data_IF_745574361713
#
_entry.id   IF_745574361713
#
_cell.length_a   1.000
_cell.length_b   1.000
_cell.length_c   1.000
_cell.angle_alpha   90.00
_cell.angle_beta   90.00
_cell.angle_gamma   90.00
#
_symmetry.space_group_name_H-M   'P 1'
#
loop_
_entity.id
_entity.type
_entity.pdbx_description
1 polymer ?
#
# COMPACT_ATOMS: atom_id res chain seq x y z
N UNK A 1 -13.50 27.96 -27.27
CA UNK A 1 -12.67 28.23 -26.25
C UNK A 1 -13.08 26.55 -25.39
N UNK A 2 -12.23 26.02 -25.86
CA UNK A 2 -12.44 24.77 -25.40
C UNK A 2 -12.26 24.19 -23.49
N UNK A 3 -13.33 24.11 -22.91
CA UNK A 3 -13.08 23.84 -21.56
C UNK A 3 -11.78 23.32 -21.08
N UNK A 4 -10.84 23.51 -20.41
CA UNK A 4 -9.55 23.18 -19.56
C UNK A 4 -10.29 22.12 -18.37
N UNK A 5 -10.04 21.08 -19.44
CA UNK A 5 -10.32 19.50 -19.02
C UNK A 5 -9.44 19.12 -18.20
N UNK A 6 -8.68 20.09 -16.81
CA UNK A 6 -7.45 19.12 -16.06
C UNK A 6 -8.23 18.08 -15.55
N UNK A 7 -7.32 16.63 -15.71
CA UNK A 7 -7.82 15.50 -15.17
C UNK A 7 -7.80 15.90 -13.58
N UNK A 8 -9.15 15.28 -13.29
CA UNK A 8 -9.20 15.53 -11.59
C UNK A 8 -8.16 15.09 -10.77
N UNK A 9 -7.42 15.74 -9.80
CA UNK A 9 -6.38 15.92 -9.09
C UNK A 9 -6.50 14.73 -8.04
N UNK A 10 -5.30 14.03 -8.59
CA UNK A 10 -5.84 12.57 -7.65
C UNK A 10 -4.56 13.12 -6.09
N UNK A 11 -4.66 12.41 -5.37
CA UNK A 11 -4.14 12.24 -3.97
C UNK A 11 -2.42 12.38 -4.18
N UNK A 12 -1.41 12.61 -3.95
CA UNK A 12 -0.04 12.94 -3.70
C UNK A 12 0.43 12.38 -2.47
N UNK A 13 1.84 11.64 -2.48
CA UNK A 13 2.12 11.67 -0.98
C UNK A 13 2.16 13.01 -0.28
N UNK A 14 1.85 12.78 0.95
CA UNK A 14 1.91 11.45 1.76
C UNK A 14 0.30 11.25 2.22
N UNK A 15 -0.77 11.49 1.27
CA UNK A 15 -2.07 11.34 1.03
C UNK A 15 -2.18 9.75 0.59
N UNK A 16 -3.14 8.83 0.67
CA UNK A 16 -3.00 7.99 0.05
C UNK A 16 -3.98 7.81 -1.37
N UNK A 17 -3.60 7.91 -2.40
CA UNK A 17 -4.58 6.91 -3.79
C UNK A 17 -5.25 5.70 -3.30
N UNK A 18 -7.02 6.09 -3.41
CA UNK A 18 -7.64 4.68 -3.29
C UNK A 18 -7.20 3.70 -4.67
N UNK A 19 -7.65 2.53 -4.21
CA UNK A 19 -7.26 1.60 -5.69
C UNK A 19 -8.15 2.03 -6.95
N UNK A 20 -9.18 2.62 -6.86
CA UNK A 20 -10.00 3.05 -8.20
C UNK A 20 -9.25 4.19 -8.81
N UNK A 21 -9.30 4.91 -8.20
CA UNK A 21 -7.94 6.15 -8.94
C UNK A 21 -6.38 5.60 -9.37
N UNK A 22 -5.85 4.61 -9.11
CA UNK A 22 -4.71 4.07 -9.73
C UNK A 22 -4.54 4.40 -11.37
N UNK A 23 -5.34 4.51 -11.84
CA UNK A 23 -5.66 4.75 -13.61
C UNK A 23 -5.25 6.30 -13.90
N UNK A 24 -5.26 7.23 -12.77
CA UNK A 24 -5.21 8.36 -13.19
C UNK A 24 -4.18 9.44 -13.06
N UNK A 25 -2.81 8.32 -12.51
CA UNK A 25 -2.01 8.81 -12.50
C UNK A 25 -0.72 8.50 -13.47
N UNK A 26 0.22 9.29 -14.75
CA UNK A 26 0.31 8.58 -15.59
C UNK A 26 1.93 8.02 -14.79
N UNK A 27 2.89 7.57 -15.76
CA UNK A 27 3.27 6.42 -15.91
C UNK A 27 4.73 6.79 -15.18
N UNK A 28 5.28 6.39 -13.75
CA UNK A 28 6.67 7.05 -13.07
C UNK A 28 5.93 7.83 -12.00
N UNK A 29 4.42 8.61 -12.14
CA UNK A 29 4.22 9.26 -10.74
C UNK A 29 4.16 8.60 -9.80
N UNK A 30 4.97 9.55 -8.51
CA UNK A 30 4.96 8.71 -7.50
C UNK A 30 3.72 9.33 -6.36
N UNK A 31 3.24 7.93 -6.02
CA UNK A 31 1.82 7.63 -5.32
C UNK A 31 1.86 7.03 -4.17
N UNK A 32 1.26 7.65 -3.09
CA UNK A 32 1.19 6.59 -2.03
C UNK A 32 -0.21 5.48 -2.08
N UNK A 33 -0.20 4.48 -1.99
CA UNK A 33 -1.33 3.41 -1.75
C UNK A 33 -1.11 3.26 0.09
N UNK A 34 -2.29 2.48 0.50
CA UNK A 34 -2.31 2.05 2.12
C UNK A 34 -3.44 0.49 1.61
N UNK A 35 -3.21 -0.20 2.48
CA UNK A 35 -4.13 -1.47 2.28
C UNK A 35 -3.48 -2.94 3.04
N UNK A 36 -4.58 -3.60 3.67
CA UNK A 36 -4.44 -5.02 4.11
C UNK A 36 -3.50 -5.81 2.93
N UNK A 37 -2.60 -6.72 3.79
CA UNK A 37 -1.20 -7.36 3.14
C UNK A 37 -2.48 -8.55 2.77
N UNK A 38 -2.61 -8.86 1.88
CA UNK A 38 -2.88 -10.32 1.02
C UNK A 38 -2.15 -11.28 1.04
N UNK A 39 -0.95 -10.69 0.55
CA UNK A 39 0.15 -12.12 -0.39
C UNK A 39 1.17 -11.11 -0.36
N UNK A 40 2.24 -11.98 -0.05
CA UNK A 40 3.57 -11.55 -0.59
C UNK A 40 4.62 -13.12 -1.52
N UNK A 41 4.67 -12.51 -2.45
CA UNK A 41 5.88 -13.56 -3.20
C UNK A 41 6.69 -12.80 -3.34
N UNK A 42 7.86 -14.14 -3.23
CA UNK A 42 9.25 -14.04 -3.59
C UNK A 42 9.50 -15.39 -4.58
N UNK A 43 9.33 -14.91 -6.19
CA UNK A 43 9.75 -16.02 -6.86
C UNK A 43 11.58 -16.15 -7.04
N UNK A 44 11.75 -17.49 -6.52
CA UNK A 44 13.56 -18.00 -6.41
C UNK A 44 14.01 -17.26 -7.72
N UNK A 45 13.50 -17.28 -8.75
CA UNK A 45 14.15 -16.91 -10.16
C UNK A 45 14.58 -14.96 -10.16
N UNK A 46 13.70 -14.43 -9.22
CA UNK A 46 13.52 -12.73 -9.71
C UNK A 46 14.67 -11.87 -8.46
N UNK A 47 15.80 -12.22 -8.80
CA UNK A 47 17.08 -11.60 -8.42
C UNK A 47 16.46 -10.63 -6.54
N UNK A 48 15.95 -11.30 -5.75
CA UNK A 48 15.27 -10.95 -4.73
C UNK A 48 14.34 -9.60 -4.88
N UNK A 49 13.35 -9.13 -5.76
CA UNK A 49 12.41 -9.07 -5.51
C UNK A 49 11.45 -9.65 -4.81
N UNK A 50 10.41 -8.79 -4.12
CA UNK A 50 8.92 -9.49 -3.43
C UNK A 50 8.02 -8.44 -4.18
N UNK A 51 7.04 -9.26 -4.58
CA UNK A 51 5.27 -8.83 -5.00
C UNK A 51 4.81 -8.86 -3.51
N UNK A 52 3.85 -7.76 -3.24
CA UNK A 52 3.34 -7.55 -2.03
C UNK A 52 1.50 -7.15 -2.44
N UNK A 53 0.57 -7.93 -2.63
CA UNK A 53 -1.05 -7.19 -3.15
C UNK A 53 -1.14 -6.85 -1.96
N UNK A 54 -1.45 -5.54 -1.98
CA UNK A 54 -2.60 -4.90 -0.82
C UNK A 54 -3.53 -4.52 -1.50
N UNK A 55 -4.78 -5.02 -0.45
CA UNK A 55 -6.46 -4.50 -0.52
C UNK A 55 -6.33 -3.64 0.03
N UNK A 56 -7.35 -2.72 -0.51
CA UNK A 56 -8.27 -1.61 0.31
C UNK A 56 -9.87 -1.92 -0.25
N UNK A 57 -11.22 -0.67 -0.21
CA UNK A 57 -12.35 -1.07 -0.09
C UNK A 57 -12.39 -1.32 -1.68
N UNK A 58 -11.81 -0.49 -2.61
CA UNK A 58 -11.98 -0.57 -3.71
C UNK A 58 -11.03 -1.38 -5.05
N UNK A 59 -10.15 -2.21 -3.99
CA UNK A 59 -9.65 -3.29 -4.98
C UNK A 59 -8.26 -3.60 -4.03
N UNK A 60 -7.27 -4.26 -5.30
CA UNK A 60 -6.24 -4.79 -5.20
C UNK A 60 -4.95 -3.77 -5.85
N UNK A 61 -3.84 -3.57 -4.92
CA UNK A 61 -2.48 -2.58 -5.92
C UNK A 61 -2.07 -3.76 -5.45
N UNK A 62 -0.79 -3.98 -6.73
CA UNK A 62 0.35 -4.80 -6.60
C UNK A 62 1.44 -3.80 -6.35
N UNK A 63 1.80 -4.45 -5.40
CA UNK A 63 3.58 -3.18 -4.82
C UNK A 63 4.70 -4.40 -5.39
N UNK A 64 5.79 -3.56 -6.15
CA UNK A 64 6.93 -3.95 -6.37
C UNK A 64 8.19 -3.72 -5.41
N UNK A 65 8.76 -4.71 -4.69
CA UNK A 65 9.73 -4.17 -3.52
C UNK A 65 11.20 -5.02 -4.23
N UNK A 66 11.85 -4.04 -4.36
CA UNK A 66 13.26 -4.73 -4.81
C UNK A 66 14.40 -4.75 -3.63
N UNK A 67 14.97 -5.78 -3.75
CA UNK A 67 15.75 -5.59 -2.66
C UNK A 67 16.17 -4.70 -2.03
N UNK A 68 17.10 -3.56 -2.34
CA UNK A 68 17.39 -2.67 -2.05
C UNK A 68 16.09 -1.81 -0.77
N UNK A 69 15.06 -1.82 -1.47
CA UNK A 69 13.87 -1.58 -0.40
C UNK A 69 13.63 -2.06 0.60
N UNK A 70 13.39 -3.55 0.32
CA UNK A 70 13.32 -4.67 1.08
C UNK A 70 14.66 -4.53 2.92
N UNK A 71 15.64 -4.41 1.85
CA UNK A 71 16.94 -5.01 3.05
C UNK A 71 16.24 -3.18 3.97
N UNK A 72 16.30 -1.89 3.62
CA UNK A 72 15.45 -0.85 4.16
C UNK A 72 14.06 -1.02 5.07
N UNK A 73 13.56 -1.66 4.64
CA UNK A 73 12.36 -1.61 4.93
C UNK A 73 11.44 -3.22 5.28
N UNK A 74 12.76 -4.13 6.13
CA UNK A 74 12.59 -5.27 5.79
C UNK A 74 11.38 -5.60 7.01
N UNK A 75 11.14 -5.07 8.15
CA UNK A 75 10.36 -5.26 9.07
C UNK A 75 8.59 -5.39 8.71
N UNK A 76 8.92 -4.21 7.98
CA UNK A 76 7.83 -3.92 7.13
C UNK A 76 7.00 -4.62 6.63
N UNK A 77 8.02 -4.89 5.49
CA UNK A 77 8.27 -5.82 4.52
C UNK A 77 7.31 -7.26 4.70
N UNK A 78 7.92 -8.01 5.93
CA UNK A 78 7.78 -9.61 6.24
C UNK A 78 6.08 -9.53 7.10
N UNK A 79 6.08 -8.23 8.28
CA UNK A 79 5.51 -8.60 9.35
C UNK A 79 4.09 -7.93 9.11
N UNK A 80 4.11 -6.93 8.63
CA UNK A 80 2.99 -5.79 8.56
C UNK A 80 2.12 -6.07 7.41
N UNK A 81 0.96 -6.19 8.79
CA UNK A 81 -0.56 -7.07 8.56
C UNK A 81 -1.61 -6.02 7.20
N UNK A 82 -0.71 -3.94 7.84
CA UNK A 82 -1.46 -2.75 7.27
C UNK A 82 -0.30 -1.95 6.89
N UNK A 83 0.06 -2.24 5.37
CA UNK A 83 1.08 -1.54 4.97
C UNK A 83 0.33 -0.19 4.16
N UNK A 84 1.39 1.08 4.50
CA UNK A 84 1.36 1.86 3.59
C UNK A 84 2.81 2.50 2.71
N UNK A 85 2.42 2.40 1.43
CA UNK A 85 3.95 2.35 0.35
C UNK A 85 3.30 3.37 -0.10
N UNK A 86 4.88 3.91 -0.51
CA UNK A 86 5.26 5.16 -1.36
C UNK A 86 6.25 4.85 -2.10
N UNK A 87 5.50 4.43 -3.72
CA UNK A 87 6.19 4.27 -4.82
C UNK A 87 5.95 5.31 -5.81
N UNK A 88 5.92 4.31 -7.09
CA UNK A 88 6.01 4.89 -8.68
C UNK A 88 5.25 4.21 -9.23
N UNK A 89 3.95 4.72 -10.20
CA UNK A 89 3.23 4.18 -10.67
C UNK A 89 4.29 3.24 -11.90
N UNK A 90 3.87 2.02 -12.58
CA UNK A 90 4.58 0.97 -13.64
C UNK A 90 3.36 0.37 -14.25
N UNK A 91 3.47 0.96 -15.34
CA UNK A 91 2.01 -0.18 -15.87
C UNK A 91 2.81 -1.10 -16.99
N UNK A 92 2.81 -2.42 -16.96
CA UNK A 92 3.34 -3.27 -17.84
C UNK A 92 2.24 -3.94 -18.46
N UNK A 93 1.74 -4.48 -19.51
CA UNK A 93 1.02 -5.79 -20.23
C UNK A 93 -0.51 -5.04 -19.62
N UNK A 94 -0.94 -4.25 -19.37
CA UNK A 94 -2.25 -4.02 -18.54
C UNK A 94 -2.54 -3.90 -17.33
N UNK A 95 -1.35 -4.00 -16.69
CA UNK A 95 -1.40 -4.70 -15.01
C UNK A 95 -0.66 -2.83 -14.82
N UNK A 96 -1.02 -2.58 -13.49
CA UNK A 96 -0.37 -1.41 -12.99
C UNK A 96 0.06 -1.86 -11.31
N UNK A 97 1.65 -1.24 -11.57
CA UNK A 97 2.38 -1.56 -10.42
C UNK A 97 2.66 -0.18 -9.72
N UNK A 98 2.98 -0.62 -8.34
CA UNK A 98 3.50 0.30 -7.61
C UNK A 98 4.57 0.45 -7.26
N UNK A 99 5.87 0.25 -7.50
CA UNK A 99 7.32 0.16 -6.97
C UNK A 99 8.00 0.92 -5.85
N UNK A 100 8.05 0.36 -4.92
CA UNK A 100 8.19 0.85 -3.83
C UNK A 100 9.44 1.38 -3.96
N UNK A 101 9.25 3.20 -2.89
CA UNK A 101 10.31 3.30 -2.70
C UNK A 101 10.63 3.43 -1.12
N UNK A 102 9.54 3.94 -0.46
CA UNK A 102 9.56 3.31 1.41
C UNK A 102 8.00 2.73 1.55
N UNK A 103 8.23 1.84 2.65
CA UNK A 103 7.41 1.00 3.62
C UNK A 103 7.25 0.99 4.63
N UNK A 104 5.72 1.40 4.95
CA UNK A 104 5.56 1.50 6.85
C UNK A 104 4.82 0.92 6.76
N UNK A 105 4.72 0.49 7.67
CA UNK A 105 4.26 -0.64 8.84
C UNK A 105 2.94 -0.11 9.64
N UNK A 106 1.87 -0.20 8.70
CA UNK A 106 0.49 0.08 9.92
C UNK A 106 -0.25 -0.35 10.68
N UNK A 107 0.37 -1.20 11.10
CA UNK A 107 -0.45 -2.57 11.44
C UNK A 107 -0.82 -2.06 13.12
N UNK A 108 -0.47 -0.86 13.45
CA UNK A 108 -0.98 -0.41 14.92
C UNK A 108 -2.05 0.25 15.12
N UNK A 109 -2.13 0.60 13.73
CA UNK A 109 -4.04 0.90 13.10
C UNK A 109 -4.83 0.21 13.28
N UNK A 110 -4.66 -1.25 13.20
CA UNK A 110 -5.52 -2.50 13.27
C UNK A 110 -5.43 -3.09 14.71
N UNK A 111 -4.35 -2.39 15.57
CA UNK A 111 -4.66 -3.15 17.15
C UNK A 111 -5.43 -1.94 17.91
N UNK A 112 -5.42 -0.57 17.16
CA UNK A 112 -6.18 0.29 17.96
C UNK A 112 -7.90 0.21 17.70
N UNK A 113 -8.10 -0.72 16.48
CA UNK A 113 -9.32 -0.91 16.20
C UNK A 113 -9.79 -1.64 16.81
N UNK A 114 -9.01 -3.25 17.34
CA UNK A 114 -9.14 -3.94 18.36
C UNK A 114 -9.53 -3.86 19.83
N UNK A 115 -9.33 -2.55 20.04
CA UNK A 115 -9.00 -1.97 21.60
C UNK A 115 -10.17 -1.28 21.61
N UNK A 116 -10.76 -0.46 20.98
CA UNK A 116 -11.83 0.46 21.01
C UNK A 116 -12.82 -0.63 20.83
N UNK A 117 -13.00 -2.19 20.16
CA UNK A 117 -13.77 -3.10 20.60
C UNK A 117 -14.20 -3.97 21.66
N UNK A 118 -12.81 -4.13 22.67
CA UNK A 118 -12.96 -4.24 23.58
C UNK A 118 -13.84 -3.65 25.24
N UNK A 119 -14.66 -4.00 25.35
CA UNK A 119 -15.69 -3.19 26.08
C UNK A 119 -14.64 -3.28 27.67
N UNK A 120 -14.96 -2.24 28.09
CA UNK A 120 -14.22 -2.01 29.17
C UNK A 120 -14.49 -2.86 30.07
N UNK A 121 -13.24 -3.84 30.37
CA UNK A 121 -13.79 -5.11 31.27
C UNK A 121 -14.47 -4.74 32.49
N UNK A 122 -15.73 -5.26 32.73
CA UNK A 122 -16.80 -4.72 33.46
C UNK A 122 -15.61 -4.82 34.77
N UNK A 123 -16.11 -4.12 35.64
CA UNK A 123 -15.08 -4.22 37.14
C UNK A 123 -16.08 -5.66 37.50
N UNK A 124 -15.53 -6.55 37.58
CA UNK A 124 -15.93 -7.76 38.58
C UNK A 124 -14.40 -7.33 39.32
N UNK A 125 -14.57 -6.58 40.25
CA UNK A 125 -14.06 -7.19 41.51
C UNK A 125 -14.93 -7.25 42.95
N UNK A 126 -14.71 -7.54 43.71
CA UNK A 126 -14.40 -8.63 44.33
C UNK A 126 -15.16 -9.82 43.83
#
# INVERSE_FOLDING_TARGET
MEPDIRPPAWPKPPDCLPHHLLHLPPEGARVCVAGLVLVRQRPGTAKGVIFVTLEDEFGVANVVVWQKIYQTFRRAVIAGRLLKVTGRIQRQSGVCHVVAERVEDASGLLDELVRLHEPARAADGP
#
